data_IF_278732143048
#
_entry.id   IF_278732143048
#
_cell.length_a   1.000
_cell.length_b   1.000
_cell.length_c   1.000
_cell.angle_alpha   90.00
_cell.angle_beta   90.00
_cell.angle_gamma   90.00
#
_symmetry.space_group_name_H-M   'P 1'
#
loop_
_entity.id
_entity.type
_entity.pdbx_description
1 polymer ?
#
# COMPACT_ATOMS: atom_id res chain seq x y z
N UNK A 1 12.39 -2.69 13.58
CA UNK A 1 12.96 -3.68 14.69
C UNK A 1 11.97 -4.21 15.19
N UNK A 2 10.72 -4.50 15.10
CA UNK A 2 9.66 -5.39 15.73
C UNK A 2 9.83 -6.87 14.94
N UNK A 3 9.88 -6.88 13.38
CA UNK A 3 10.07 -7.98 12.55
C UNK A 3 11.13 -8.45 12.49
N UNK A 4 12.72 -7.77 12.58
CA UNK A 4 13.77 -8.67 12.96
C UNK A 4 13.88 -9.04 13.94
N UNK A 5 13.43 -8.57 15.30
CA UNK A 5 13.75 -9.25 16.62
C UNK A 5 12.30 -10.35 17.00
N UNK A 6 11.56 -10.42 16.16
CA UNK A 6 10.61 -12.25 15.57
C UNK A 6 11.26 -12.72 14.89
N UNK A 7 11.64 -12.39 13.67
CA UNK A 7 12.52 -13.35 12.98
C UNK A 7 13.74 -14.25 13.87
N UNK A 8 14.63 -13.33 14.41
CA UNK A 8 15.66 -13.49 15.50
C UNK A 8 15.20 -14.77 15.95
N UNK A 9 14.18 -14.03 16.85
CA UNK A 9 13.46 -15.26 18.16
C UNK A 9 12.54 -16.35 17.36
N UNK A 10 12.30 -16.07 16.32
CA UNK A 10 11.46 -17.14 15.34
C UNK A 10 13.04 -18.32 15.03
N UNK A 11 13.44 -18.15 14.49
CA UNK A 11 15.04 -18.63 14.48
C UNK A 11 15.86 -19.63 15.78
N UNK A 12 15.90 -19.07 16.71
CA UNK A 12 16.20 -19.41 18.23
C UNK A 12 15.28 -20.13 19.03
N UNK A 13 13.73 -20.05 18.66
CA UNK A 13 13.30 -20.95 19.46
C UNK A 13 12.14 -21.41 18.66
N UNK A 14 12.23 -21.70 17.39
CA UNK A 14 11.62 -21.90 16.34
C UNK A 14 10.12 -22.73 16.95
N UNK A 15 9.70 -22.14 17.56
CA UNK A 15 8.27 -22.20 17.37
C UNK A 15 7.11 -22.90 16.33
N UNK A 16 6.14 -23.58 17.09
CA UNK A 16 4.86 -24.21 16.19
C UNK A 16 3.92 -22.91 15.44
N UNK A 17 4.30 -22.11 14.86
CA UNK A 17 3.54 -20.96 14.23
C UNK A 17 3.51 -21.13 12.91
N UNK A 18 2.53 -20.26 12.09
CA UNK A 18 2.57 -19.97 11.40
C UNK A 18 3.36 -19.03 10.23
N UNK A 19 3.97 -19.47 9.44
CA UNK A 19 5.03 -18.77 8.80
C UNK A 19 5.04 -18.55 7.24
N UNK A 20 5.53 -16.88 6.59
CA UNK A 20 5.51 -16.86 5.47
C UNK A 20 5.62 -17.76 4.27
N UNK A 21 4.55 -18.20 3.74
CA UNK A 21 4.84 -19.12 2.71
C UNK A 21 5.32 -18.51 1.60
N UNK A 22 6.47 -18.70 0.66
CA UNK A 22 7.09 -18.18 -0.51
C UNK A 22 7.26 -19.06 -1.74
N UNK A 23 6.72 -18.86 -2.87
CA UNK A 23 6.86 -20.16 -3.87
C UNK A 23 8.46 -20.37 -3.35
N UNK A 24 8.61 -21.07 -3.78
CA UNK A 24 10.28 -21.93 -3.74
C UNK A 24 10.95 -21.46 -4.73
N UNK A 25 10.47 -21.29 -5.72
CA UNK A 25 11.49 -20.89 -7.16
C UNK A 25 11.96 -19.49 -6.88
N UNK A 26 11.46 -18.96 -6.30
CA UNK A 26 12.44 -17.14 -5.73
C UNK A 26 11.65 -16.37 -7.08
N UNK A 27 10.48 -16.48 -7.78
CA UNK A 27 10.54 -15.92 -8.99
C UNK A 27 9.50 -15.58 -8.88
N UNK A 28 8.29 -14.17 -9.13
CA UNK A 28 6.92 -14.21 -8.96
C UNK A 28 5.84 -15.03 -9.79
N UNK A 29 5.05 -14.88 -9.21
CA UNK A 29 4.16 -15.94 -9.58
C UNK A 29 3.31 -15.34 -10.62
N UNK A 30 3.54 -15.06 -11.97
CA UNK A 30 2.87 -14.23 -12.74
C UNK A 30 1.93 -15.33 -13.23
N UNK A 31 0.31 -14.63 -12.55
CA UNK A 31 -0.75 -15.48 -12.93
C UNK A 31 -1.49 -14.10 -14.29
N UNK A 32 -0.79 -15.00 -15.56
CA UNK A 32 -1.83 -14.86 -16.62
C UNK A 32 -3.14 -14.26 -16.74
N UNK A 33 -3.76 -13.60 -17.12
CA UNK A 33 -5.36 -13.84 -17.35
C UNK A 33 -5.51 -14.95 -17.77
N UNK A 34 -6.65 -15.36 -17.65
CA UNK A 34 -7.47 -16.85 -17.99
C UNK A 34 -8.35 -15.83 -19.07
N UNK A 35 -8.95 -17.11 -20.04
CA UNK A 35 -9.41 -16.92 -20.44
C UNK A 35 -10.85 -16.51 -20.25
N UNK A 36 -11.48 -17.30 -18.93
CA UNK A 36 -12.61 -16.95 -18.05
C UNK A 36 -12.37 -15.44 -17.19
N UNK A 37 -11.85 -15.48 -16.55
CA UNK A 37 -11.14 -14.07 -16.31
C UNK A 37 -11.84 -12.38 -17.40
N UNK A 38 -10.31 -12.77 -18.33
CA UNK A 38 -11.46 -11.86 -19.22
C UNK A 38 -12.55 -11.81 -19.51
N UNK A 39 -13.31 -12.73 -20.27
CA UNK A 39 -14.69 -12.92 -20.31
C UNK A 39 -15.66 -12.37 -18.93
N UNK A 40 -14.89 -12.14 -17.64
CA UNK A 40 -15.69 -11.74 -16.56
C UNK A 40 -14.92 -10.17 -16.34
N UNK A 41 -14.69 -9.56 -17.12
CA UNK A 41 -14.21 -7.85 -17.08
C UNK A 41 -15.20 -7.51 -17.40
N UNK A 42 -16.26 -7.72 -18.20
CA UNK A 42 -17.54 -6.87 -18.18
C UNK A 42 -18.41 -6.84 -17.49
N UNK A 43 -18.38 -7.54 -16.05
CA UNK A 43 -19.23 -7.67 -15.27
C UNK A 43 -19.19 -6.49 -14.76
N UNK A 44 -20.74 -6.06 -13.94
CA UNK A 44 -20.95 -4.74 -13.79
C UNK A 44 -20.41 -5.13 -11.99
N UNK A 45 -19.85 -5.89 -11.62
CA UNK A 45 -19.43 -6.48 -10.10
C UNK A 45 -18.06 -5.63 -10.24
N UNK A 46 -17.22 -6.73 -11.38
CA UNK A 46 -15.51 -6.38 -11.22
C UNK A 46 -15.64 -4.79 -11.99
N UNK A 47 -16.80 -4.07 -13.05
CA UNK A 47 -16.45 -2.67 -13.29
C UNK A 47 -16.71 -1.83 -11.96
N UNK A 48 -17.47 -1.93 -11.68
CA UNK A 48 -18.08 -0.93 -10.40
C UNK A 48 -17.17 -0.98 -9.14
N UNK A 49 -16.10 -2.34 -8.89
CA UNK A 49 -15.06 -2.09 -7.77
C UNK A 49 -14.01 -1.89 -8.76
N UNK A 50 -13.52 -1.83 -9.63
CA UNK A 50 -12.48 -1.37 -10.41
C UNK A 50 -12.72 0.16 -10.20
N UNK A 51 -14.03 0.83 -10.99
CA UNK A 51 -13.77 2.24 -10.78
C UNK A 51 -13.78 3.03 -9.29
N UNK A 52 -14.61 1.81 -8.14
CA UNK A 52 -13.90 2.54 -6.39
C UNK A 52 -12.68 2.45 -6.27
N UNK A 53 -12.09 1.30 -6.91
CA UNK A 53 -10.46 1.39 -6.72
C UNK A 53 -9.49 2.19 -7.58
N UNK A 54 -9.78 2.44 -8.94
CA UNK A 54 -9.55 3.76 -9.68
C UNK A 54 -9.46 4.89 -8.79
N UNK A 55 -10.83 5.40 -8.44
CA UNK A 55 -11.14 6.41 -7.70
C UNK A 55 -10.19 6.64 -6.22
N UNK A 56 -10.49 6.00 -5.77
CA UNK A 56 -9.64 5.69 -4.14
C UNK A 56 -7.62 5.80 -4.36
N UNK A 57 -7.41 4.98 -5.72
CA UNK A 57 -5.71 5.02 -5.87
C UNK A 57 -5.64 6.41 -6.42
N UNK A 58 -6.46 6.71 -7.35
CA UNK A 58 -6.14 8.55 -7.86
C UNK A 58 -6.25 9.60 -7.08
N UNK A 59 -7.52 9.29 -5.87
CA UNK A 59 -6.92 10.63 -4.80
C UNK A 59 -6.08 10.11 -3.67
N UNK A 60 -5.80 9.24 -3.36
CA UNK A 60 -4.76 8.58 -3.18
C UNK A 60 -3.34 9.35 -3.23
N UNK A 61 -2.91 9.25 -4.40
CA UNK A 61 -1.80 9.23 -5.18
C UNK A 61 -1.82 11.22 -5.35
N UNK A 62 -2.88 11.46 -5.73
CA UNK A 62 -3.06 12.86 -5.80
C UNK A 62 -2.52 13.79 -4.37
N UNK A 63 -3.32 13.30 -3.53
CA UNK A 63 -3.41 14.07 -2.19
C UNK A 63 -1.66 14.01 -1.90
N UNK A 64 -0.81 12.37 -1.78
CA UNK A 64 0.38 12.25 -1.52
C UNK A 64 0.89 13.36 -2.49
N UNK A 65 0.68 13.48 -4.04
CA UNK A 65 1.30 14.35 -4.49
C UNK A 65 1.56 15.73 -3.89
N UNK A 66 0.59 16.35 -3.82
CA UNK A 66 0.02 17.69 -3.70
C UNK A 66 0.69 17.79 -1.88
N UNK A 67 0.72 16.32 -1.05
CA UNK A 67 1.50 16.91 0.36
C UNK A 67 3.51 16.75 -0.09
N UNK A 68 3.34 16.18 -1.09
CA UNK A 68 4.92 15.89 -1.14
C UNK A 68 5.76 16.94 -1.99
N UNK A 69 4.88 17.79 -2.69
CA UNK A 69 5.24 18.98 -3.18
C UNK A 69 5.43 20.17 -2.13
N UNK A 70 4.53 20.02 -1.23
CA UNK A 70 4.67 20.83 0.53
C UNK A 70 6.14 20.69 0.72
N UNK A 71 6.59 19.27 0.46
CA UNK A 71 7.93 19.21 1.54
C UNK A 71 9.47 19.64 0.86
N UNK A 72 9.37 20.17 -0.65
CA UNK A 72 10.48 20.75 -1.63
C UNK A 72 10.43 22.04 -2.63
N UNK A 73 11.25 22.63 -2.65
CA UNK A 73 11.05 23.85 -4.22
C UNK A 73 11.44 23.63 -4.90
N UNK A 74 11.30 22.16 -5.12
CA UNK A 74 12.05 21.85 -6.73
C UNK A 74 10.79 21.75 -7.57
N UNK A 75 10.55 20.94 -8.93
CA UNK A 75 9.41 20.85 -9.95
C UNK A 75 8.44 20.43 -9.19
N UNK A 76 7.26 21.02 -9.58
CA UNK A 76 6.23 20.25 -9.00
C UNK A 76 5.43 19.45 -9.38
N UNK A 77 4.50 18.34 -9.19
CA UNK A 77 4.13 17.19 -9.83
C UNK A 77 3.03 18.20 -11.01
N UNK A 78 3.20 16.87 -11.86
CA UNK A 78 2.40 17.03 -12.82
C UNK A 78 0.71 15.52 -12.45
N UNK A 79 -0.14 16.41 -12.20
CA UNK A 79 -1.35 15.42 -11.74
C UNK A 79 -1.54 14.45 -13.10
N UNK A 80 -1.94 15.29 -13.92
CA UNK A 80 -2.31 14.42 -15.14
C UNK A 80 -1.24 13.43 -16.01
N UNK A 81 -0.38 13.67 -15.59
CA UNK A 81 1.02 12.84 -16.02
C UNK A 81 1.05 11.52 -15.19
N UNK A 82 0.97 12.22 -13.67
CA UNK A 82 0.86 11.04 -12.86
C UNK A 82 -0.39 10.39 -12.91
N UNK A 83 -1.59 10.44 -13.26
CA UNK A 83 -2.96 9.54 -13.25
C UNK A 83 -2.67 8.99 -14.61
N UNK A 84 -1.99 9.13 -15.68
CA UNK A 84 -1.55 8.61 -16.84
C UNK A 84 -1.17 7.47 -16.24
N UNK A 85 -0.23 7.87 -15.42
CA UNK A 85 1.20 6.62 -15.44
C UNK A 85 0.89 5.66 -14.48
N UNK A 86 -0.67 6.15 -13.46
CA UNK A 86 -0.56 5.35 -12.59
C UNK A 86 -1.71 4.49 -12.85
N UNK A 87 -2.77 4.74 -13.90
CA UNK A 87 -3.69 4.26 -14.90
C UNK A 87 -2.46 3.23 -15.64
N UNK A 88 -1.54 3.35 -16.45
CA UNK A 88 -0.34 2.60 -17.13
C UNK A 88 -0.21 1.40 -15.91
N UNK A 89 0.19 1.58 -15.17
CA UNK A 89 0.69 0.99 -14.11
C UNK A 89 0.08 -0.44 -13.42
N UNK A 90 -1.19 0.47 -13.08
CA UNK A 90 -2.17 -0.49 -12.49
C UNK A 90 -2.62 -1.59 -13.61
N UNK A 91 -3.23 -0.54 -14.96
CA UNK A 91 -3.60 -2.17 -16.34
C UNK A 91 -2.32 -2.94 -16.57
N UNK A 92 -1.25 -2.89 -15.84
CA UNK A 92 0.40 -3.98 -16.42
C UNK A 92 -0.57 -4.76 -14.60
N UNK A 93 -0.23 -3.87 -14.11
CA UNK A 93 -0.81 -4.99 -12.39
C UNK A 93 -1.37 -5.77 -12.63
N UNK A 94 -2.95 -5.72 -12.89
CA UNK A 94 -4.22 -6.68 -13.44
C UNK A 94 -3.92 -7.55 -14.38
N UNK A 95 -3.02 -7.46 -15.71
CA UNK A 95 -2.64 -8.18 -16.52
C UNK A 95 -1.79 -9.31 -15.92
N UNK A 96 -0.75 -8.64 -15.13
CA UNK A 96 0.27 -9.68 -14.64
C UNK A 96 -0.45 -10.58 -13.22
N UNK A 97 -1.23 -10.19 -12.98
CA UNK A 97 -2.44 -11.01 -11.67
C UNK A 97 -1.89 -9.95 -10.33
N UNK A 98 -0.89 -9.01 -10.57
CA UNK A 98 -0.21 -8.49 -9.52
C UNK A 98 -1.33 -7.17 -8.58
N UNK A 99 -1.28 -6.95 -7.38
CA UNK A 99 -1.67 -6.12 -6.84
C UNK A 99 -2.06 -4.56 -7.42
N UNK A 100 -2.72 -3.79 -7.34
CA UNK A 100 -2.62 -2.18 -7.80
C UNK A 100 -2.01 -1.74 -7.03
N UNK A 101 -1.19 -0.62 -7.28
CA UNK A 101 -0.14 0.34 -6.80
C UNK A 101 -0.56 2.19 -6.83
N UNK A 102 -0.47 2.04 -5.68
CA UNK A 102 -0.60 4.04 -5.31
C UNK A 102 0.52 4.67 -4.68
N UNK A 103 0.40 5.86 -4.84
CA UNK A 103 1.49 6.72 -4.07
C UNK A 103 0.91 6.90 -2.73
N UNK A 104 2.59 6.47 -2.13
CA UNK A 104 2.76 6.67 -0.46
C UNK A 104 3.23 7.70 -0.08
N UNK A 105 2.91 8.50 0.79
CA UNK A 105 2.98 9.50 1.65
C UNK A 105 4.25 9.76 2.39
N UNK A 106 4.15 8.59 3.36
CA UNK A 106 5.31 8.13 4.24
C UNK A 106 6.90 7.87 3.65
N UNK A 107 6.52 6.91 2.49
CA UNK A 107 7.90 7.08 1.63
C UNK A 107 7.99 7.49 0.72
N UNK A 108 7.24 8.81 0.02
CA UNK A 108 7.91 10.20 -0.86
C UNK A 108 8.60 11.06 0.43
N UNK A 109 7.77 11.09 1.32
CA UNK A 109 7.87 12.06 2.34
C UNK A 109 9.74 12.15 3.25
N UNK A 110 10.15 10.75 3.50
CA UNK A 110 11.75 9.71 3.72
C UNK A 110 12.59 10.08 2.59
N UNK A 111 11.82 10.16 0.83
CA UNK A 111 12.61 9.77 0.19
C UNK A 111 13.38 11.71 -0.05
N UNK A 112 12.09 12.43 0.06
CA UNK A 112 12.73 14.28 -0.06
C UNK A 112 13.24 14.50 0.96
N UNK A 113 13.15 14.01 2.42
CA UNK A 113 13.59 14.60 2.81
C UNK A 113 15.08 13.99 3.49
N UNK A 114 15.74 12.68 2.57
CA UNK A 114 17.10 12.31 2.33
C UNK A 114 17.55 13.00 0.97
N UNK A 115 17.40 13.70 0.75
CA UNK A 115 17.60 14.68 -0.85
C UNK A 115 17.48 14.12 -2.16
N UNK A 116 16.68 13.07 -2.38
CA UNK A 116 16.37 12.78 -3.79
C UNK A 116 15.64 13.64 -4.58
N UNK A 117 16.15 13.75 -5.78
CA UNK A 117 15.53 15.00 -6.41
C UNK A 117 14.81 14.10 -7.76
N UNK A 118 14.73 13.21 -8.17
CA UNK A 118 14.22 12.94 -9.22
C UNK A 118 13.95 11.10 -8.61
N UNK A 119 13.13 10.30 -10.21
CA UNK A 119 12.68 9.16 -10.14
C UNK A 119 13.70 8.24 -9.35
N UNK A 120 15.08 8.07 -9.89
CA UNK A 120 16.33 7.24 -9.87
C UNK A 120 16.00 6.72 -8.40
N UNK A 121 15.73 7.16 -7.15
CA UNK A 121 15.55 7.00 -6.43
C UNK A 121 14.47 5.96 -5.97
N UNK A 122 13.25 6.16 -6.86
CA UNK A 122 11.99 5.05 -6.84
C UNK A 122 12.42 4.14 -7.35
N UNK A 123 13.19 3.82 -8.55
CA UNK A 123 13.92 2.67 -9.20
C UNK A 123 14.35 1.68 -8.33
N UNK A 124 15.51 2.41 -8.11
CA UNK A 124 16.51 2.08 -6.96
C UNK A 124 16.05 1.60 -5.87
N UNK A 125 14.80 1.80 -5.34
CA UNK A 125 14.13 1.02 -4.46
C UNK A 125 13.66 0.02 -4.93
N UNK A 126 12.72 -0.28 -6.13
CA UNK A 126 12.08 -1.51 -6.75
C UNK A 126 13.25 -2.60 -6.71
N UNK A 127 14.64 -1.91 -7.42
CA UNK A 127 15.63 -2.87 -7.40
C UNK A 127 16.17 -3.21 -6.43
N UNK A 128 16.19 -2.44 -5.39
CA UNK A 128 16.88 -3.31 -3.94
C UNK A 128 15.50 -4.11 -3.43
N UNK A 129 14.34 -3.80 -3.51
CA UNK A 129 13.30 -4.85 -3.27
C UNK A 129 13.70 -6.14 -4.01
N UNK A 130 13.57 -6.35 -5.11
CA UNK A 130 14.27 -6.95 -6.30
C UNK A 130 14.83 -7.89 -5.41
N UNK A 131 16.41 -7.07 -5.37
CA UNK A 131 17.29 -8.21 -4.74
C UNK A 131 17.13 -8.33 -3.70
N UNK A 132 16.40 -8.00 -2.27
CA UNK A 132 16.37 -8.82 -1.22
C UNK A 132 15.11 -9.75 -1.90
N UNK A 133 14.31 -10.05 -2.05
CA UNK A 133 13.57 -11.38 -2.25
C UNK A 133 14.38 -11.81 -3.18
N UNK A 134 15.38 -11.92 -3.85
CA UNK A 134 16.04 -12.86 -4.81
C UNK A 134 16.99 -13.35 -3.82
N UNK A 135 17.96 -12.75 -3.45
CA UNK A 135 18.81 -12.87 -2.44
C UNK A 135 18.57 -13.71 -0.74
N UNK A 136 17.51 -13.05 -0.37
CA UNK A 136 17.33 -13.55 1.11
C UNK A 136 16.00 -13.92 1.46
N UNK A 137 14.71 -14.45 0.27
CA UNK A 137 13.92 -15.52 0.11
C UNK A 137 13.77 -16.40 0.96
N UNK A 138 15.05 -17.39 1.40
CA UNK A 138 15.19 -18.09 2.19
C UNK A 138 14.90 -17.58 3.73
N UNK A 139 15.60 -16.68 3.77
CA UNK A 139 15.28 -15.83 5.33
C UNK A 139 13.36 -15.05 5.52
N UNK A 140 13.20 -15.16 4.42
CA UNK A 140 11.68 -14.09 4.41
C UNK A 140 10.83 -15.25 4.50
N UNK A 141 10.57 -16.77 4.49
CA UNK A 141 10.42 -17.83 5.14
C UNK A 141 10.12 -18.33 6.31
N UNK A 142 11.57 -17.08 7.14
CA UNK A 142 11.61 -17.25 8.85
C UNK A 142 10.08 -16.42 9.40
N UNK A 143 9.61 -15.50 8.46
CA UNK A 143 9.10 -13.94 8.97
C UNK A 143 7.47 -15.03 9.28
N UNK A 144 7.19 -14.84 10.78
CA UNK A 144 6.09 -14.93 11.77
C UNK A 144 4.38 -14.24 11.08
N UNK A 145 4.02 -15.27 10.63
CA UNK A 145 2.24 -14.56 10.18
C UNK A 145 1.79 -13.84 11.64
N UNK A 146 2.06 -13.97 12.67
CA UNK A 146 1.73 -13.15 14.01
C UNK A 146 2.54 -11.84 14.18
N UNK A 147 3.75 -11.65 13.46
CA UNK A 147 4.49 -10.62 13.46
C UNK A 147 3.97 -9.21 12.53
N UNK A 148 3.65 -9.85 11.37
CA UNK A 148 3.41 -9.39 10.42
C UNK A 148 1.74 -8.92 10.75
N UNK A 149 0.61 -9.67 11.40
CA UNK A 149 -0.33 -9.50 11.99
C UNK A 149 -0.12 -8.32 12.89
N UNK A 150 1.01 -8.01 14.06
CA UNK A 150 1.10 -7.08 14.83
C UNK A 150 1.62 -5.97 14.18
N UNK A 151 2.12 -5.93 13.17
CA UNK A 151 2.77 -4.16 12.54
C UNK A 151 1.13 -3.72 11.91
N UNK A 152 0.32 -4.50 11.72
CA UNK A 152 -0.48 -4.15 10.70
C UNK A 152 -1.71 -3.47 11.35
N UNK A 153 -1.80 -4.65 12.83
CA UNK A 153 -3.15 -3.89 14.41
C UNK A 153 -2.36 -2.86 14.62
N UNK A 154 -0.84 -2.13 14.75
CA UNK A 154 0.17 -1.36 14.84
C UNK A 154 -0.13 0.45 14.15
N UNK A 155 0.02 -0.56 13.02
CA UNK A 155 0.16 0.31 11.33
C UNK A 155 -1.45 1.11 11.63
N UNK A 156 -2.73 0.04 11.40
CA UNK A 156 -3.91 0.58 12.19
C UNK A 156 -4.15 0.99 12.68
N UNK A 157 -3.44 0.79 13.85
CA UNK A 157 -4.02 2.37 15.47
C UNK A 157 -3.09 3.11 15.46
N UNK A 158 -1.82 3.15 14.18
CA UNK A 158 -1.01 4.55 14.12
C UNK A 158 -2.15 5.55 13.61
N UNK A 159 -2.47 5.31 12.19
CA UNK A 159 -3.82 5.90 11.51
C UNK A 159 -4.36 6.84 12.32
N UNK A 160 -5.27 6.10 13.43
CA UNK A 160 -6.11 6.83 13.74
C UNK A 160 -5.31 8.43 14.67
N UNK A 161 -5.92 9.46 13.94
CA UNK A 161 -5.77 10.55 14.84
C UNK A 161 -6.87 11.37 15.41
N UNK A 162 -6.28 10.92 17.01
CA UNK A 162 -7.99 11.20 18.12
C UNK A 162 -7.48 13.22 17.48
N UNK A 163 -6.16 13.60 17.73
CA UNK A 163 -6.06 15.07 17.59
C UNK A 163 -7.02 15.93 16.70
N UNK A 164 -7.00 15.22 15.48
CA UNK A 164 -8.68 16.04 14.64
C UNK A 164 -10.20 15.43 14.78
N UNK A 165 -10.16 14.21 15.51
CA UNK A 165 -11.16 14.11 15.72
C UNK A 165 -11.71 15.26 16.80
N UNK A 166 -10.76 15.55 17.75
CA UNK A 166 -11.06 16.88 18.81
C UNK A 166 -11.04 18.17 18.27
N UNK A 167 -10.49 18.06 16.89
CA UNK A 167 -10.32 19.82 15.93
C UNK A 167 -11.70 19.66 15.32
N UNK A 168 -12.27 17.99 15.06
CA UNK A 168 -13.51 18.59 14.25
C UNK A 168 -14.50 18.55 15.09
N UNK A 169 -14.66 18.09 16.06
CA UNK A 169 -15.64 18.90 17.10
C UNK A 169 -15.85 20.59 17.21
N UNK A 170 -14.65 21.41 17.47
CA UNK A 170 -14.94 22.97 17.18
C UNK A 170 -15.46 23.11 16.01
N UNK A 171 -15.68 22.48 14.78
CA UNK A 171 -16.31 22.84 13.54
C UNK A 171 -17.29 22.55 13.78
N UNK A 172 -18.36 22.04 14.63
CA UNK A 172 -19.98 21.64 14.72
C UNK A 172 -20.08 20.38 15.02
N UNK A 173 -20.95 20.00 15.41
CA UNK A 173 -22.10 18.72 15.18
C UNK A 173 -22.15 18.25 13.94
N UNK A 174 -22.49 18.57 12.46
CA UNK A 174 -22.78 18.08 11.46
C UNK A 174 -21.62 17.60 11.15
N UNK A 175 -20.02 17.81 11.04
CA UNK A 175 -18.72 17.78 10.98
C UNK A 175 -18.66 16.01 11.67
N UNK A 176 -18.99 16.46 12.85
CA UNK A 176 -18.57 15.14 13.77
C UNK A 176 -20.21 14.10 13.47
N UNK A 177 -21.04 14.26 12.78
CA UNK A 177 -22.28 13.40 12.02
C UNK A 177 -21.56 12.85 10.79
N UNK A 178 -21.16 13.56 10.21
CA UNK A 178 -20.45 13.07 9.21
C UNK A 178 -19.42 11.82 9.44
N UNK A 179 -18.39 12.51 10.27
CA UNK A 179 -17.28 11.44 10.34
C UNK A 179 -17.89 10.24 10.85
N UNK A 180 -18.56 9.99 12.07
CA UNK A 180 -19.31 9.24 12.69
C UNK A 180 -19.78 8.20 11.57
N UNK A 181 -20.79 8.68 10.51
CA UNK A 181 -21.78 8.24 9.24
C UNK A 181 -20.45 7.59 8.69
N UNK A 182 -19.47 8.27 7.99
CA UNK A 182 -18.47 7.68 7.36
C UNK A 182 -17.77 6.30 8.15
N UNK A 183 -17.41 6.77 9.18
CA UNK A 183 -16.46 5.57 10.00
C UNK A 183 -17.32 4.24 9.64
N UNK A 184 -18.49 4.76 10.37
CA UNK A 184 -19.45 3.59 10.89
C UNK A 184 -20.01 2.98 10.03
N UNK A 185 -20.17 3.53 8.44
CA UNK A 185 -20.21 2.92 7.25
C UNK A 185 -19.31 1.95 6.71
N UNK A 186 -18.01 2.54 6.40
CA UNK A 186 -16.93 1.53 6.43
C UNK A 186 -17.06 0.23 7.35
N UNK A 187 -17.01 0.27 8.81
CA UNK A 187 -17.26 -0.20 9.15
C UNK A 187 -17.54 -1.75 9.04
N UNK A 188 -19.21 -1.35 8.52
CA UNK A 188 -20.43 -1.84 8.58
C UNK A 188 -20.28 -2.72 7.14
N UNK A 189 -19.70 -2.30 6.12
CA UNK A 189 -19.26 -2.62 4.50
C UNK A 189 -18.29 -3.39 4.70
N UNK A 190 -16.75 -2.96 5.19
CA UNK A 190 -16.13 -4.05 4.88
C UNK A 190 -15.71 -5.09 5.72
N UNK A 191 -16.51 -5.08 6.65
CA UNK A 191 -16.43 -6.44 7.70
C UNK A 191 -16.98 -7.41 7.51
#
# INVERSE_FOLDING_TARGET
>A
MGVAAAVAAALVFKPAIQYVNLPTDGLPELTLLSWTQVSGLASFSVLGSALALAFIATAQTLLTATAIDRMHDGERTDYNREIIAQGAGNSLCGLLGLLPVSGVIVRSATNVEAGATGRVSAVMHGVWVALFLLFFSPLLSYVPLPALAAVLVYTGYRLVNIKAIKELRQFGTPELAIYAITLGTVVAVDL
#
